data_IF_116113776345
#
_entry.id   IF_116113776345
#
_cell.length_a   1.000
_cell.length_b   1.000
_cell.length_c   1.000
_cell.angle_alpha   90.00
_cell.angle_beta   90.00
_cell.angle_gamma   90.00
#
_symmetry.space_group_name_H-M   'P 1'
#
loop_
_entity.id
_entity.type
_entity.pdbx_description
1 polymer ?
#
# COMPACT_ATOMS: atom_id res chain seq x y z
N UNK A 1 1.75 -6.09 -4.57
CA UNK A 1 2.73 -6.82 -3.24
C UNK A 1 2.79 -7.00 -2.26
N UNK A 2 2.43 -7.92 -1.40
CA UNK A 2 2.26 -7.66 0.09
C UNK A 2 3.72 -7.64 0.65
N UNK A 3 4.60 -6.97 1.67
CA UNK A 3 5.74 -7.31 2.05
C UNK A 3 5.90 -6.74 3.61
N UNK A 4 6.81 -6.52 4.16
CA UNK A 4 6.83 -6.09 5.63
C UNK A 4 7.79 -4.90 5.18
N UNK A 5 8.90 -4.69 3.94
CA UNK A 5 9.52 -3.71 3.68
C UNK A 5 8.87 -2.84 3.05
N UNK A 6 8.84 -1.29 3.54
CA UNK A 6 8.83 0.06 3.34
C UNK A 6 9.43 0.41 1.34
N UNK A 7 10.39 0.20 1.92
CA UNK A 7 11.15 0.70 0.88
C UNK A 7 11.14 -0.25 -0.81
N UNK A 8 10.90 -1.44 -0.47
CA UNK A 8 10.23 -2.78 -1.53
C UNK A 8 9.16 -2.30 -1.84
N UNK A 9 8.11 -2.08 -0.81
CA UNK A 9 6.65 -1.34 -1.15
C UNK A 9 6.64 -0.34 -2.28
N UNK A 10 7.82 0.98 -1.83
CA UNK A 10 7.48 1.86 -2.97
C UNK A 10 7.92 1.57 -4.18
N UNK A 11 9.13 1.25 -4.08
CA UNK A 11 9.84 0.84 -5.42
C UNK A 11 9.09 -0.11 -5.96
N UNK A 12 8.42 -0.93 -5.78
CA UNK A 12 7.24 -1.69 -6.39
C UNK A 12 6.54 -0.56 -6.68
N UNK A 13 5.66 0.24 -6.07
CA UNK A 13 4.50 0.54 -5.88
C UNK A 13 4.49 1.88 -7.35
N UNK A 14 5.96 2.56 -7.53
CA UNK A 14 6.48 3.62 -8.33
C UNK A 14 6.83 3.10 -9.43
N UNK A 15 6.91 1.89 -9.88
CA UNK A 15 7.52 1.15 -11.22
C UNK A 15 6.42 0.59 -11.55
N UNK A 16 5.52 -0.01 -10.87
CA UNK A 16 4.51 -1.12 -11.56
C UNK A 16 3.12 -0.37 -11.47
N UNK A 17 3.35 0.67 -10.93
CA UNK A 17 1.89 1.44 -10.85
C UNK A 17 1.13 1.03 -10.33
N UNK A 18 1.23 -0.11 -9.32
CA UNK A 18 0.29 -1.31 -8.61
C UNK A 18 0.50 -0.59 -6.75
N UNK A 19 -0.60 -0.82 -6.16
CA UNK A 19 -0.65 -0.78 -4.35
C UNK A 19 0.56 -2.35 -4.38
N UNK A 20 0.87 -1.95 -3.01
CA UNK A 20 1.28 -2.43 -1.81
C UNK A 20 0.50 -2.26 -0.60
N UNK A 21 0.03 -3.57 -0.07
CA UNK A 21 -0.01 -3.92 1.30
C UNK A 21 1.50 -4.30 2.40
N UNK A 22 1.73 -3.40 3.31
CA UNK A 22 2.54 -3.61 3.99
C UNK A 22 1.95 -4.20 5.24
N UNK A 23 2.65 -5.35 5.65
CA UNK A 23 2.11 -6.35 6.64
C UNK A 23 2.79 -6.74 7.89
N UNK A 24 2.72 -5.97 9.14
CA UNK A 24 3.93 -6.24 9.99
C UNK A 24 2.91 -6.77 11.28
N UNK A 25 3.04 -8.23 11.59
CA UNK A 25 2.56 -9.11 12.52
C UNK A 25 2.69 -8.54 13.85
N UNK A 26 3.97 -8.49 13.87
CA UNK A 26 4.78 -7.87 15.18
C UNK A 26 4.59 -7.05 15.97
N UNK A 27 3.45 -5.82 15.06
CA UNK A 27 3.04 -4.90 15.66
C UNK A 27 1.46 -4.73 16.34
N UNK A 28 1.47 -4.18 17.27
CA UNK A 28 0.47 -3.66 17.74
C UNK A 28 -0.65 -2.70 17.25
N UNK A 29 0.10 -1.68 16.74
CA UNK A 29 -0.45 -0.79 16.20
C UNK A 29 0.59 0.26 15.49
N UNK A 30 0.00 0.92 14.30
CA UNK A 30 0.99 1.17 13.26
C UNK A 30 0.95 3.05 13.32
N UNK A 31 1.57 3.80 13.22
CA UNK A 31 1.18 5.59 13.91
C UNK A 31 2.36 5.92 12.59
N UNK A 32 1.50 6.33 11.52
CA UNK A 32 2.35 7.30 10.19
C UNK A 32 2.20 8.38 10.18
N UNK A 33 2.13 9.29 11.54
CA UNK A 33 2.33 10.32 11.65
C UNK A 33 2.00 11.27 10.23
N UNK A 34 0.90 11.36 9.46
CA UNK A 34 0.67 12.21 8.57
C UNK A 34 1.47 12.33 7.19
N UNK A 35 2.10 11.97 7.06
CA UNK A 35 3.55 11.51 6.03
C UNK A 35 2.43 10.87 4.61
N UNK A 36 2.69 12.18 3.55
CA UNK A 36 1.73 11.44 2.43
C UNK A 36 2.65 10.50 1.99
N UNK A 37 3.87 9.47 2.03
CA UNK A 37 4.73 8.62 1.33
C UNK A 37 3.64 7.60 1.68
N UNK A 38 3.47 7.16 3.16
CA UNK A 38 2.73 6.23 3.63
C UNK A 38 1.33 6.17 3.48
N UNK A 39 0.62 7.33 2.66
CA UNK A 39 -0.83 7.08 2.29
C UNK A 39 -0.76 6.19 0.72
N UNK A 40 0.36 6.06 0.33
CA UNK A 40 0.33 4.69 -1.14
C UNK A 40 0.10 3.47 -0.75
N UNK A 41 0.01 3.27 0.61
CA UNK A 41 0.26 1.84 0.96
C UNK A 41 -0.84 1.55 1.95
N UNK A 42 -1.05 0.18 1.63
CA UNK A 42 -2.49 -0.36 2.60
C UNK A 42 -1.29 -1.03 3.90
N UNK A 43 -2.22 -0.71 4.91
CA UNK A 43 -1.12 -1.22 6.53
C UNK A 43 -1.59 -2.49 7.44
N UNK A 44 -1.66 -3.38 7.45
CA UNK A 44 -2.16 -4.15 8.92
C UNK A 44 -1.17 -5.14 9.51
N UNK A 45 -1.51 -5.58 10.38
CA UNK A 45 -1.29 -5.79 11.35
C UNK A 45 -1.93 -7.82 11.60
N UNK A 46 -2.60 -7.52 10.56
CA UNK A 46 -4.05 -8.76 11.24
C UNK A 46 -3.89 -9.97 9.91
N UNK A 47 -3.50 -10.79 10.10
CA UNK A 47 -3.52 -11.82 9.03
C UNK A 47 -5.03 -11.98 8.48
N UNK A 48 -5.69 -12.04 9.64
CA UNK A 48 -7.35 -11.97 8.78
C UNK A 48 -7.67 -10.73 7.82
N UNK A 49 -7.25 -9.59 8.49
CA UNK A 49 -7.41 -8.16 7.42
C UNK A 49 -6.81 -8.57 6.10
N UNK A 50 -5.31 -9.46 5.94
CA UNK A 50 -4.91 -9.13 5.18
C UNK A 50 -5.32 -10.34 4.04
N UNK A 51 -5.45 -11.12 4.43
CA UNK A 51 -6.66 -12.21 3.88
C UNK A 51 -8.08 -11.40 2.95
N UNK A 52 -8.51 -10.82 3.95
CA UNK A 52 -9.89 -10.29 3.17
C UNK A 52 -9.53 -9.41 2.17
N UNK A 53 -8.61 -8.42 2.51
CA UNK A 53 -7.99 -6.95 1.35
C UNK A 53 -7.55 -8.01 0.24
N UNK A 54 -6.84 -8.96 0.29
CA UNK A 54 -6.33 -9.74 -1.09
C UNK A 54 -7.77 -10.67 -1.32
N UNK A 55 -8.65 -11.38 -0.78
CA UNK A 55 -9.51 -11.60 -1.85
C UNK A 55 -10.34 -10.74 -2.67
N UNK A 56 -10.47 -9.40 -1.83
CA UNK A 56 -11.08 -8.11 -2.49
C UNK A 56 -10.46 -8.35 -3.72
N UNK A 57 -9.51 -7.76 -3.78
CA UNK A 57 -8.46 -7.58 -4.87
C UNK A 57 -8.38 -8.37 -6.02
N UNK A 58 -8.64 -9.92 -5.90
CA UNK A 58 -8.75 -11.03 -6.52
C UNK A 58 -10.11 -10.75 -6.99
N UNK A 59 -11.14 -10.68 -6.27
CA UNK A 59 -13.04 -10.01 -6.91
C UNK A 59 -13.15 -9.26 -7.43
N UNK A 60 -12.34 -8.34 -7.27
CA UNK A 60 -12.80 -6.83 -8.08
C UNK A 60 -11.54 -6.21 -8.58
N UNK A 61 -11.33 -6.85 -9.82
CA UNK A 61 -9.61 -6.33 -9.95
C UNK A 61 -9.84 -4.72 -10.69
N UNK A 62 -10.86 -4.12 -10.66
CA UNK A 62 -10.84 -2.47 -10.68
C UNK A 62 -10.00 -2.08 -10.55
N UNK A 63 -9.00 -0.65 -11.11
CA UNK A 63 -8.08 -0.22 -10.43
C UNK A 63 -8.37 0.54 -9.09
N UNK A 64 -7.98 -0.11 -8.38
CA UNK A 64 -8.17 0.21 -6.83
C UNK A 64 -7.57 2.48 -6.71
N UNK A 65 -8.30 2.58 -6.07
CA UNK A 65 -8.19 4.30 -5.69
C UNK A 65 -6.90 4.68 -5.57
N UNK A 66 -5.94 3.52 -5.00
CA UNK A 66 -4.57 3.80 -4.62
C UNK A 66 -3.58 4.09 -5.83
N UNK A 67 -4.15 3.91 -7.11
CA UNK A 67 -3.39 3.73 -8.36
C UNK A 67 -3.62 5.53 -8.74
N UNK A 68 -4.68 6.31 -8.48
CA UNK A 68 -4.90 7.49 -8.43
C UNK A 68 -3.94 8.48 -7.74
N UNK A 69 -3.69 8.14 -6.42
CA UNK A 69 -2.85 8.38 -5.63
C UNK A 69 -1.43 7.98 -6.00
N UNK A 70 -0.85 7.14 -6.53
CA UNK A 70 0.40 6.68 -7.01
C UNK A 70 0.97 7.65 -7.89
N UNK A 71 0.06 7.71 -9.06
CA UNK A 71 -0.07 9.20 -9.96
C UNK A 71 -0.22 10.33 -9.81
N UNK A 72 -0.55 10.50 -9.32
CA UNK A 72 -0.34 11.78 -8.71
C UNK A 72 0.78 12.67 -7.28
N UNK A 73 1.08 11.03 -6.51
CA UNK A 73 2.26 11.28 -6.37
C UNK A 73 3.40 11.58 -6.96
N UNK A 74 3.52 10.55 -8.32
CA UNK A 74 4.62 11.05 -9.12
C UNK A 74 4.42 12.21 -9.69
N UNK A 75 3.59 12.83 -10.10
CA UNK A 75 3.44 14.24 -10.27
C UNK A 75 3.41 15.59 -9.94
N UNK A 76 2.98 15.56 -8.63
CA UNK A 76 2.88 16.53 -7.49
C UNK A 76 3.75 16.50 -6.36
N UNK A 77 4.25 15.05 -6.13
CA UNK A 77 5.51 15.15 -4.85
C UNK A 77 7.05 14.73 -5.37
N UNK A 78 6.95 14.57 -6.60
CA UNK A 78 8.51 13.55 -6.67
C UNK A 78 8.88 14.65 -8.06
N UNK A 79 8.27 15.52 -8.76
CA UNK A 79 9.02 16.64 -9.40
C UNK A 79 9.22 17.97 -8.78
#
# INVERSE_FOLDING_TARGET
>A
MVTDAANTALSFSLFYQQPSIIHLPAFSNIELGGDKLYSLFSFTTSFKELQTEITQILENPTPPPKKEKIANFLQEDLL
#
